data_IF_140005417006
#
_entry.id   IF_140005417006
#
_cell.length_a   1.000
_cell.length_b   1.000
_cell.length_c   1.000
_cell.angle_alpha   90.00
_cell.angle_beta   90.00
_cell.angle_gamma   90.00
#
_symmetry.space_group_name_H-M   'P 1'
#
loop_
_entity.id
_entity.type
_entity.pdbx_description
1 polymer ?
#
# COMPACT_ATOMS: atom_id res chain seq x y z
N UNK A 1 -29.78 7.67 10.84
CA UNK A 1 -28.19 7.78 10.96
C UNK A 1 -27.75 6.31 9.91
N UNK A 2 -27.25 7.14 9.10
CA UNK A 2 -26.70 6.50 7.88
C UNK A 2 -26.08 5.26 7.80
N UNK A 3 -26.09 4.11 8.05
CA UNK A 3 -24.70 3.29 8.25
C UNK A 3 -23.31 4.26 7.45
N UNK A 4 -22.38 3.86 8.32
CA UNK A 4 -20.85 4.26 8.01
C UNK A 4 -20.10 3.49 7.13
N UNK A 5 -19.99 3.59 5.84
CA UNK A 5 -19.27 2.88 4.94
C UNK A 5 -17.74 3.27 4.94
N UNK A 6 -16.82 2.17 5.06
CA UNK A 6 -15.56 2.22 5.12
C UNK A 6 -14.78 1.14 3.80
N UNK A 7 -13.63 1.97 3.47
CA UNK A 7 -12.96 1.35 2.43
C UNK A 7 -12.83 -0.28 2.55
N UNK A 8 -12.99 -1.21 1.98
CA UNK A 8 -12.52 -2.75 2.19
C UNK A 8 -13.90 -3.52 2.64
N UNK A 9 -15.23 -2.65 2.94
CA UNK A 9 -16.40 -3.05 2.97
C UNK A 9 -17.25 -3.63 1.99
N UNK A 10 -17.85 -4.87 2.32
CA UNK A 10 -17.93 -6.01 1.01
C UNK A 10 -19.56 -5.79 1.38
N UNK A 11 -20.50 -5.21 0.22
CA UNK A 11 -21.66 -4.90 0.31
C UNK A 11 -22.77 -5.80 -1.04
N UNK A 12 -23.95 -6.73 -0.68
CA UNK A 12 -24.06 -6.77 -1.75
C UNK A 12 -24.57 -6.07 -2.75
N UNK A 13 -24.65 -5.21 -3.94
CA UNK A 13 -25.13 -4.39 -4.96
C UNK A 13 -25.58 -4.80 -5.75
N UNK A 14 -26.86 -3.68 -6.36
CA UNK A 14 -27.43 -4.02 -7.92
C UNK A 14 -26.17 -3.02 -8.76
N UNK A 15 -25.94 -3.85 -10.04
CA UNK A 15 -25.07 -3.06 -11.18
C UNK A 15 -25.99 -3.07 -12.28
N UNK A 16 -27.31 -3.41 -11.81
CA UNK A 16 -27.46 -3.34 -13.26
C UNK A 16 -27.75 -4.77 -14.03
N UNK A 17 -28.69 -4.74 -15.51
CA UNK A 17 -28.75 -5.78 -16.14
C UNK A 17 -28.10 -5.06 -17.39
N UNK A 18 -28.24 -3.67 -17.78
CA UNK A 18 -27.72 -2.66 -19.07
C UNK A 18 -26.24 -3.07 -19.21
N UNK A 19 -25.30 -4.07 -19.38
CA UNK A 19 -24.30 -4.23 -19.55
C UNK A 19 -23.59 -4.61 -21.04
N UNK A 20 -22.88 -4.10 -21.51
CA UNK A 20 -22.60 -4.80 -22.67
C UNK A 20 -20.98 -5.67 -22.61
N UNK A 21 -20.93 -6.69 -23.66
CA UNK A 21 -19.77 -7.97 -23.35
C UNK A 21 -19.53 -8.39 -22.29
N UNK A 22 -18.29 -8.32 -21.61
CA UNK A 22 -17.89 -9.11 -20.51
C UNK A 22 -18.01 -8.02 -19.07
N UNK A 23 -18.51 -6.80 -19.21
CA UNK A 23 -19.11 -6.20 -18.05
C UNK A 23 -19.97 -6.78 -16.84
N UNK A 24 -19.24 -6.90 -15.68
CA UNK A 24 -20.25 -7.46 -14.48
C UNK A 24 -21.62 -6.46 -13.92
N UNK A 25 -22.65 -7.67 -14.52
CA UNK A 25 -23.98 -7.09 -13.99
C UNK A 25 -24.81 -7.83 -13.08
N UNK A 26 -25.80 -7.72 -12.74
CA UNK A 26 -27.07 -7.83 -11.48
C UNK A 26 -26.75 -7.57 -10.38
N UNK A 27 -27.27 -8.16 -9.82
CA UNK A 27 -27.27 -8.61 -7.91
C UNK A 27 -25.88 -9.50 -7.61
N UNK A 28 -24.61 -8.81 -6.92
CA UNK A 28 -23.81 -9.29 -6.83
C UNK A 28 -22.79 -8.95 -5.61
N UNK A 29 -21.79 -9.26 -4.93
CA UNK A 29 -21.27 -8.65 -3.97
C UNK A 29 -20.30 -7.99 -4.53
N UNK A 30 -19.89 -6.67 -4.16
CA UNK A 30 -19.02 -5.91 -4.37
C UNK A 30 -18.03 -5.51 -3.00
N UNK A 31 -16.97 -5.03 -3.58
CA UNK A 31 -15.68 -4.16 -2.34
C UNK A 31 -15.76 -2.76 -2.75
N UNK A 32 -16.29 -2.00 -1.30
CA UNK A 32 -15.89 -0.67 -2.00
C UNK A 32 -14.05 -0.21 -1.57
N UNK A 33 -14.13 0.38 -1.96
CA UNK A 33 -12.45 0.80 -2.90
C UNK A 33 -12.36 2.48 -2.55
N UNK A 34 -13.39 3.12 -2.44
CA UNK A 34 -13.05 4.47 -2.27
C UNK A 34 -12.75 4.98 -0.59
N UNK A 35 -11.76 5.91 -0.32
CA UNK A 35 -11.20 6.09 0.84
C UNK A 35 -12.59 6.49 1.55
N UNK A 36 -12.41 6.63 2.90
CA UNK A 36 -13.56 6.65 3.63
C UNK A 36 -13.86 8.09 4.30
N UNK A 37 -12.84 9.07 4.27
CA UNK A 37 -13.87 10.68 3.45
C UNK A 37 -14.39 10.78 2.28
N UNK A 38 -14.13 10.33 1.23
CA UNK A 38 -14.98 10.30 0.26
C UNK A 38 -16.35 9.30 0.11
N UNK A 39 -16.28 8.16 1.05
CA UNK A 39 -17.63 7.59 1.52
C UNK A 39 -18.09 8.43 2.34
N UNK A 40 -17.51 9.16 2.77
CA UNK A 40 -18.64 10.32 4.24
C UNK A 40 -19.06 11.08 3.31
N UNK A 41 -18.63 11.51 2.78
CA UNK A 41 -19.12 12.99 2.12
C UNK A 41 -20.01 12.91 0.41
N UNK A 42 -19.48 11.89 -0.28
CA UNK A 42 -19.84 11.87 -1.53
C UNK A 42 -21.78 10.67 -1.55
N UNK A 43 -22.31 11.25 -2.09
CA UNK A 43 -23.40 10.69 -2.43
C UNK A 43 -23.28 9.03 -3.71
N UNK A 44 -22.32 9.17 -3.83
CA UNK A 44 -21.52 7.49 -4.80
C UNK A 44 -20.47 6.90 -3.92
N UNK A 45 -20.10 5.84 -4.29
CA UNK A 45 -18.87 5.37 -4.31
C UNK A 45 -18.11 4.52 -5.17
N UNK A 46 -16.99 4.17 -5.12
CA UNK A 46 -16.41 3.31 -6.09
C UNK A 46 -15.83 1.71 -5.48
N UNK A 47 -16.61 1.13 -6.45
CA UNK A 47 -16.40 -0.54 -6.07
C UNK A 47 -15.32 -0.85 -6.90
N UNK A 48 -15.20 -2.45 -6.98
CA UNK A 48 -14.74 -3.53 -7.49
C UNK A 48 -15.91 -4.52 -7.28
N UNK A 49 -16.41 -5.14 -8.67
CA UNK A 49 -17.02 -6.13 -8.00
C UNK A 49 -16.38 -7.73 -8.06
N UNK A 50 -17.33 -8.48 -7.34
CA UNK A 50 -17.21 -9.66 -6.56
C UNK A 50 -17.33 -10.60 -7.30
N UNK A 51 -16.65 -12.03 -7.75
CA UNK A 51 -17.63 -13.14 -8.72
C UNK A 51 -17.12 -14.50 -7.92
N UNK A 52 -17.72 -15.50 -8.15
CA UNK A 52 -17.77 -16.58 -7.63
C UNK A 52 -16.92 -17.57 -8.99
N UNK A 53 -16.44 -17.03 -9.80
CA UNK A 53 -16.94 -17.83 -11.27
C UNK A 53 -15.08 -17.97 -11.32
N UNK A 54 -14.11 -18.27 -10.48
CA UNK A 54 -13.06 -18.16 -10.18
C UNK A 54 -12.08 -19.41 -10.82
N UNK A 55 -12.54 -20.01 -11.59
CA UNK A 55 -12.28 -21.50 -12.60
C UNK A 55 -11.84 -20.85 -13.85
N UNK A 56 -13.54 -20.14 -14.09
CA UNK A 56 -13.29 -19.38 -15.89
C UNK A 56 -12.76 -18.48 -16.01
N UNK A 57 -12.28 -17.72 -15.38
CA UNK A 57 -11.60 -16.67 -14.95
C UNK A 57 -9.76 -17.32 -15.38
N UNK A 58 -8.95 -16.13 -16.33
CA UNK A 58 -7.88 -16.32 -16.72
C UNK A 58 -7.74 -15.32 -15.05
N UNK A 59 -6.45 -15.81 -14.04
CA UNK A 59 -5.64 -15.12 -13.07
C UNK A 59 -4.78 -13.89 -13.64
N UNK A 60 -5.85 -13.10 -13.36
CA UNK A 60 -4.70 -11.70 -14.07
C UNK A 60 -4.09 -10.89 -12.57
N UNK A 61 -3.17 -10.20 -12.63
CA UNK A 61 -2.78 -9.67 -11.68
C UNK A 61 -3.55 -8.51 -10.84
N UNK A 62 -4.44 -8.31 -11.36
CA UNK A 62 -5.51 -7.56 -10.77
C UNK A 62 -6.72 -8.03 -10.06
N UNK A 63 -6.24 -9.77 -10.08
CA UNK A 63 -7.39 -10.34 -9.62
C UNK A 63 -6.88 -10.62 -8.22
N UNK A 64 -7.67 -10.65 -7.38
CA UNK A 64 -7.70 -11.19 -5.61
C UNK A 64 -8.61 -12.05 -5.20
N UNK A 65 -7.74 -13.48 -4.85
CA UNK A 65 -8.81 -15.08 -4.46
C UNK A 65 -8.92 -14.04 -3.02
N UNK A 66 -10.54 -14.40 -2.62
CA UNK A 66 -10.57 -14.48 -1.15
C UNK A 66 -11.98 -15.98 -0.90
N UNK A 67 -10.91 -16.31 0.07
CA UNK A 67 -11.01 -18.00 0.47
C UNK A 67 -12.58 -18.04 1.12
N UNK A 68 -13.61 -19.13 0.99
CA UNK A 68 -15.03 -19.23 1.52
C UNK A 68 -14.77 -18.63 3.26
N UNK A 69 -15.74 -18.06 3.47
CA UNK A 69 -16.24 -17.48 5.16
C UNK A 69 -17.62 -17.60 4.92
N UNK A 70 -17.65 -18.66 6.07
CA UNK A 70 -19.43 -18.51 6.34
C UNK A 70 -19.77 -17.22 7.04
N UNK A 71 -18.45 -16.17 7.50
CA UNK A 71 -19.15 -15.26 8.27
C UNK A 71 -18.96 -13.78 7.14
N UNK A 72 -18.77 -14.16 5.65
CA UNK A 72 -18.69 -13.24 5.27
C UNK A 72 -19.41 -13.88 3.70
N UNK A 73 -18.26 -14.09 2.84
CA UNK A 73 -18.34 -15.62 1.37
C UNK A 73 -18.48 -16.14 1.13
N UNK A 74 -19.98 -17.36 1.50
CA UNK A 74 -20.37 -18.56 1.11
C UNK A 74 -19.42 -19.30 0.64
N UNK A 75 -18.70 -19.27 -0.60
CA UNK A 75 -17.84 -19.15 -2.10
C UNK A 75 -16.84 -18.58 -2.03
N UNK A 76 -15.69 -19.74 -2.28
CA UNK A 76 -14.66 -19.12 -2.69
C UNK A 76 -14.62 -18.06 -4.05
N UNK A 77 -14.25 -16.92 -4.05
CA UNK A 77 -14.87 -16.08 -4.91
C UNK A 77 -13.20 -14.82 -5.57
N UNK A 78 -13.29 -14.03 -6.39
CA UNK A 78 -12.38 -13.09 -6.77
C UNK A 78 -12.51 -11.97 -6.94
N UNK A 79 -12.18 -10.93 -6.41
CA UNK A 79 -12.18 -9.23 -6.83
C UNK A 79 -11.93 -9.20 -8.39
N UNK A 80 -12.73 -8.33 -8.81
CA UNK A 80 -12.34 -8.53 -10.39
C UNK A 80 -12.13 -6.42 -10.67
N UNK A 81 -10.36 -6.32 -9.85
CA UNK A 81 -9.86 -4.83 -9.96
C UNK A 81 -10.16 -3.74 -11.79
N UNK A 82 -10.08 -4.81 -12.41
CA UNK A 82 -10.12 -4.15 -13.67
C UNK A 82 -11.32 -3.88 -13.83
N UNK A 83 -12.44 -4.26 -13.42
CA UNK A 83 -13.64 -3.42 -13.69
C UNK A 83 -14.20 -2.81 -12.42
N UNK A 84 -13.38 -1.85 -11.99
CA UNK A 84 -14.08 -0.97 -11.03
C UNK A 84 -14.82 0.09 -11.69
N UNK A 85 -16.16 0.65 -10.60
CA UNK A 85 -16.87 1.31 -11.19
C UNK A 85 -16.90 2.04 -10.00
N UNK A 86 -17.89 3.67 -10.33
CA UNK A 86 -18.59 4.40 -9.65
C UNK A 86 -19.89 4.03 -9.67
N UNK A 87 -20.53 3.83 -8.36
CA UNK A 87 -22.36 3.28 -8.20
C UNK A 87 -22.58 4.48 -7.36
N UNK A 88 -24.49 4.59 -7.19
CA UNK A 88 -24.83 5.35 -6.23
C UNK A 88 -24.81 4.89 -4.87
N UNK A 89 -24.98 5.13 -3.88
CA UNK A 89 -25.00 4.28 -2.52
C UNK A 89 -25.92 3.30 -2.43
N UNK A 90 -27.35 4.48 -3.18
CA UNK A 90 -28.68 3.62 -2.84
C UNK A 90 -28.56 2.03 -3.60
N UNK A 91 -27.68 1.89 -4.54
CA UNK A 91 -27.84 0.73 -5.32
C UNK A 91 -27.07 -0.52 -4.49
N UNK A 92 -26.01 0.04 -3.01
CA UNK A 92 -25.66 -0.78 -2.03
C UNK A 92 -27.23 -1.33 -1.11
N UNK A 93 -27.66 -2.54 -0.91
CA UNK A 93 -27.56 -3.36 -0.56
C UNK A 93 -27.37 -4.36 1.23
N UNK A 94 -26.76 -5.38 1.25
CA UNK A 94 -26.75 -5.86 2.77
C UNK A 94 -25.12 -5.92 2.76
N UNK A 95 -24.64 -5.49 3.31
CA UNK A 95 -23.27 -5.38 4.09
C UNK A 95 -23.22 -7.37 4.82
N UNK A 96 -21.93 -7.27 4.22
CA UNK A 96 -21.77 -8.96 4.12
C UNK A 96 -20.33 -9.09 4.85
N UNK A 97 -19.53 -8.21 5.01
CA UNK A 97 -18.43 -8.28 5.97
C UNK A 97 -17.26 -6.91 5.62
N UNK A 98 -16.14 -7.56 5.91
CA UNK A 98 -15.02 -6.62 5.16
C UNK A 98 -13.93 -7.30 5.44
N UNK A 99 -13.07 -6.79 4.54
CA UNK A 99 -11.63 -7.07 4.00
C UNK A 99 -10.64 -6.96 5.02
N UNK A 100 -9.94 -8.41 5.43
CA UNK A 100 -8.83 -8.47 6.42
C UNK A 100 -7.75 -7.51 5.79
N UNK A 101 -6.66 -7.16 6.87
CA UNK A 101 -5.47 -6.24 6.47
C UNK A 101 -4.68 -6.98 5.23
N UNK A 102 -4.32 -8.26 5.48
CA UNK A 102 -3.44 -8.87 4.25
C UNK A 102 -4.35 -8.94 2.75
N UNK A 103 -5.82 -8.73 2.66
CA UNK A 103 -6.52 -8.55 1.92
C UNK A 103 -6.87 -7.03 1.00
N UNK A 104 -6.68 -5.92 2.06
CA UNK A 104 -6.49 -4.65 1.85
C UNK A 104 -5.25 -4.50 1.09
N UNK A 105 -3.68 -5.26 1.71
CA UNK A 105 -2.91 -4.81 1.14
C UNK A 105 -2.62 -5.16 -0.31
N UNK A 106 -3.38 -6.59 -0.76
CA UNK A 106 -3.76 -7.15 -1.53
C UNK A 106 -4.34 -6.18 -3.10
N UNK A 107 -5.13 -5.47 -2.64
CA UNK A 107 -6.22 -4.81 -3.01
C UNK A 107 -5.23 -3.71 -3.48
N UNK A 108 -4.94 -2.95 -2.27
CA UNK A 108 -3.93 -1.46 -3.16
C UNK A 108 -3.12 -1.88 -4.14
N UNK A 109 -2.25 -3.29 -4.17
CA UNK A 109 -1.15 -3.78 -5.56
C UNK A 109 -2.00 -3.80 -6.73
N UNK A 110 -3.05 -4.55 -6.64
CA UNK A 110 -3.87 -5.11 -7.41
C UNK A 110 -4.59 -3.64 -8.59
N UNK A 111 -4.98 -2.73 -7.34
CA UNK A 111 -5.25 -0.99 -7.71
C UNK A 111 -4.15 -0.12 -8.57
N UNK A 112 -2.80 -0.43 -8.46
CA UNK A 112 -1.92 0.37 -8.44
C UNK A 112 -1.49 -0.38 -9.82
N UNK A 113 -1.71 -1.37 -9.95
CA UNK A 113 -1.52 -1.94 -11.14
C UNK A 113 -2.31 -1.61 -12.19
N UNK A 114 -4.10 -2.25 -12.17
CA UNK A 114 -4.85 -1.68 -12.43
C UNK A 114 -5.32 -0.49 -13.27
N UNK A 115 -4.53 0.66 -12.91
CA UNK A 115 -4.58 1.45 -13.22
C UNK A 115 -3.09 2.76 -13.24
N UNK A 116 -2.22 1.44 -13.42
CA UNK A 116 -0.92 2.15 -14.82
C UNK A 116 -0.37 3.22 -13.17
N UNK A 117 -0.66 2.94 -12.32
CA UNK A 117 0.07 4.22 -11.32
C UNK A 117 1.58 3.82 -10.50
N UNK A 118 2.33 4.67 -11.65
CA UNK A 118 4.15 4.67 -11.23
C UNK A 118 4.14 5.30 -9.82
N UNK A 119 4.80 4.14 -8.97
CA UNK A 119 5.05 5.01 -7.92
C UNK A 119 5.88 5.57 -7.75
N UNK A 120 6.40 7.07 -7.49
CA UNK A 120 7.20 8.28 -7.56
C UNK A 120 8.76 7.51 -7.36
N UNK A 121 9.61 7.56 -7.96
CA UNK A 121 11.13 7.51 -6.96
C UNK A 121 11.21 7.57 -5.57
N UNK A 122 10.62 8.91 -4.94
CA UNK A 122 10.54 8.51 -3.29
C UNK A 122 9.71 7.53 -3.01
N UNK A 123 8.39 7.12 -3.35
CA UNK A 123 7.68 6.03 -2.37
C UNK A 123 8.71 4.87 -2.55
N UNK A 124 9.28 4.34 -3.42
CA UNK A 124 10.20 3.54 -3.92
C UNK A 124 11.62 3.63 -3.09
N UNK A 125 12.28 4.31 -2.79
CA UNK A 125 12.71 4.79 -2.11
C UNK A 125 12.60 4.52 -0.58
N UNK A 126 11.52 5.18 0.17
CA UNK A 126 10.64 4.62 1.38
C UNK A 126 10.37 3.15 1.62
N UNK A 127 10.36 2.39 0.38
CA UNK A 127 9.56 1.10 0.27
C UNK A 127 10.66 0.43 0.70
N UNK A 128 12.35 0.67 -0.42
CA UNK A 128 13.13 0.30 -0.32
C UNK A 128 14.00 0.08 0.98
N UNK A 129 14.03 1.63 2.16
CA UNK A 129 14.42 1.73 3.44
C UNK A 129 13.78 0.93 4.19
N UNK A 130 12.25 1.26 4.15
CA UNK A 130 11.31 -0.05 5.20
C UNK A 130 11.59 -1.31 5.02
N UNK A 131 11.91 -1.99 3.61
CA UNK A 131 11.88 -3.07 3.66
C UNK A 131 13.68 -3.63 4.21
N UNK A 132 14.43 -2.88 4.05
CA UNK A 132 15.80 -2.51 4.64
C UNK A 132 15.27 -2.87 6.59
N UNK A 133 14.69 -1.54 6.80
CA UNK A 133 14.17 -2.12 8.15
C UNK A 133 13.70 -3.44 8.63
N UNK A 134 12.73 -3.80 8.32
CA UNK A 134 12.40 -4.79 8.89
C UNK A 134 12.59 -6.14 8.27
N UNK A 135 13.69 -6.21 7.55
CA UNK A 135 14.93 -7.69 7.51
C UNK A 135 16.01 -7.15 8.12
N UNK A 136 16.23 -6.26 8.88
CA UNK A 136 17.21 -6.18 10.18
C UNK A 136 16.39 -6.25 11.97
N UNK A 137 15.03 -5.90 11.49
CA UNK A 137 14.65 -7.05 12.66
C UNK A 137 14.97 -8.23 12.85
N UNK A 138 15.21 -9.02 11.97
CA UNK A 138 15.42 -9.84 11.82
C UNK A 138 16.70 -10.95 12.07
N UNK A 139 17.52 -9.77 11.74
CA UNK A 139 19.00 -9.91 11.99
C UNK A 139 19.31 -8.52 13.22
N UNK A 140 19.67 -9.36 14.16
CA UNK A 140 20.49 -8.60 15.38
C UNK A 140 22.02 -8.42 14.72
N UNK A 141 21.95 -6.92 14.98
CA UNK A 141 23.55 -6.27 14.33
C UNK A 141 23.25 -5.66 12.91
N UNK A 142 22.99 -4.41 12.56
CA UNK A 142 23.36 -3.37 11.54
C UNK A 142 24.88 -3.79 12.24
N UNK A 143 25.77 -3.69 11.11
CA UNK A 143 26.93 -3.85 11.54
C UNK A 143 27.59 -2.18 11.60
N UNK A 144 28.46 -1.96 12.24
CA UNK A 144 28.78 -0.26 12.49
C UNK A 144 29.76 -0.19 10.92
N UNK A 145 29.93 -1.43 10.90
CA UNK A 145 30.22 -0.98 9.31
C UNK A 145 28.98 -0.23 7.78
N UNK A 146 27.55 -0.94 8.27
CA UNK A 146 27.06 -0.70 7.30
C UNK A 146 26.39 1.20 7.39
N UNK A 147 26.25 1.50 9.10
CA UNK A 147 25.58 2.96 9.05
C UNK A 147 26.91 3.89 8.97
N UNK A 148 27.95 3.78 8.70
CA UNK A 148 29.44 4.23 8.54
C UNK A 148 29.24 4.59 6.46
N UNK A 149 28.79 3.63 5.77
CA UNK A 149 28.51 3.60 4.69
C UNK A 149 27.97 4.08 3.89
N UNK A 150 26.25 4.01 4.63
CA UNK A 150 25.14 5.21 4.38
C UNK A 150 25.11 6.60 4.52
N UNK A 151 26.21 7.01 5.58
CA UNK A 151 26.70 8.05 6.08
C UNK A 151 27.60 8.96 5.08
N UNK A 152 28.80 7.94 4.30
CA UNK A 152 29.34 8.56 3.38
C UNK A 152 28.71 8.66 2.03
N UNK A 153 27.67 7.60 1.64
CA UNK A 153 26.90 7.98 0.15
C UNK A 153 25.79 8.88 0.48
N UNK A 154 25.07 9.12 1.66
CA UNK A 154 24.45 10.55 1.80
C UNK A 154 25.08 11.76 1.39
N UNK A 155 26.48 11.62 1.52
CA UNK A 155 27.58 12.76 1.86
C UNK A 155 28.03 13.01 0.20
N UNK A 156 28.08 11.66 -0.48
CA UNK A 156 28.95 11.79 -1.46
C UNK A 156 27.43 12.41 -2.76
N UNK A 157 26.46 12.19 -2.68
CA UNK A 157 24.91 12.05 -3.11
C UNK A 157 24.80 13.63 -2.80
N UNK A 158 24.75 14.10 -1.72
CA UNK A 158 24.59 15.64 -1.22
C UNK A 158 25.42 16.29 -1.93
N UNK A 159 26.77 15.91 -2.02
CA UNK A 159 27.63 16.87 -3.01
C UNK A 159 27.18 17.21 -4.20
N UNK A 160 26.66 16.31 -4.86
CA UNK A 160 26.53 15.88 -6.46
C UNK A 160 25.25 16.53 -6.81
N UNK A 161 24.11 17.06 -6.08
CA UNK A 161 22.81 17.42 -6.28
C UNK A 161 23.01 19.04 -6.52
N UNK A 162 23.58 19.60 -6.30
CA UNK A 162 23.95 20.89 -6.38
C UNK A 162 23.13 22.41 -5.25
N UNK A 163 21.91 21.64 -4.64
CA UNK A 163 21.17 22.38 -3.77
C UNK A 163 21.75 22.40 -2.50
N UNK A 164 22.09 23.19 -1.92
CA UNK A 164 22.59 23.26 -0.88
C UNK A 164 22.01 23.18 0.97
N UNK A 165 20.49 23.77 0.51
CA UNK A 165 19.76 23.96 1.24
C UNK A 165 18.70 22.35 1.68
N UNK A 166 18.36 21.78 0.39
CA UNK A 166 17.90 20.65 0.41
C UNK A 166 18.42 19.66 1.17
N UNK A 167 20.18 19.44 0.91
CA UNK A 167 20.96 19.08 1.41
C UNK A 167 21.14 18.89 2.98
N UNK A 168 21.28 20.04 3.79
CA UNK A 168 21.15 20.45 5.04
C UNK A 168 19.53 19.66 5.79
N UNK A 169 19.19 19.62 5.32
CA UNK A 169 17.49 19.30 5.71
C UNK A 169 17.51 18.05 5.50
N UNK A 170 17.66 17.08 4.93
CA UNK A 170 17.40 15.79 4.51
C UNK A 170 19.02 15.39 5.13
N UNK A 171 19.57 16.01 5.39
CA UNK A 171 21.12 15.21 6.28
C UNK A 171 20.86 15.11 7.75
N UNK A 172 20.19 16.66 8.21
CA UNK A 172 19.81 17.16 9.26
C UNK A 172 18.58 15.87 9.81
N UNK A 173 17.45 15.69 9.03
CA UNK A 173 16.30 14.49 9.03
C UNK A 173 17.09 12.88 9.40
N UNK A 174 18.33 12.75 8.10
CA UNK A 174 18.70 11.58 8.81
C UNK A 174 19.21 11.40 10.32
N UNK A 175 20.48 12.33 10.30
CA UNK A 175 21.01 12.58 11.34
C UNK A 175 20.36 12.38 12.95
N UNK A 176 18.86 12.77 12.58
CA UNK A 176 17.80 13.07 14.04
C UNK A 176 17.54 11.70 14.22
N UNK A 177 16.82 10.84 12.55
CA UNK A 177 16.83 9.22 12.91
C UNK A 177 18.08 8.40 13.69
N UNK A 178 19.72 8.61 12.46
CA UNK A 178 20.56 7.94 14.04
C UNK A 178 20.41 8.55 15.13
N UNK A 179 20.01 9.55 15.84
CA UNK A 179 20.52 9.98 17.14
C UNK A 179 19.43 9.28 18.46
N UNK A 180 18.02 8.86 17.44
CA UNK A 180 17.12 7.97 17.51
C UNK A 180 17.17 6.74 18.16
N UNK A 181 18.24 6.28 17.06
CA UNK A 181 18.40 4.55 17.65
C UNK A 181 19.50 4.33 17.71
N UNK A 182 20.32 5.08 17.89
CA UNK A 182 21.61 5.33 18.43
C UNK A 182 22.59 6.00 19.57
N UNK A 183 22.86 5.52 20.50
CA UNK A 183 23.39 6.70 21.63
C UNK A 183 24.55 7.49 20.55
N UNK A 184 24.80 8.78 21.25
CA UNK A 184 25.65 9.90 20.81
C UNK A 184 27.00 9.51 20.91
N UNK A 185 27.66 8.78 21.58
CA UNK A 185 28.76 7.68 21.94
C UNK A 185 29.23 6.90 21.14
N UNK A 186 28.27 6.16 20.24
CA UNK A 186 28.60 4.96 19.47
C UNK A 186 28.47 6.07 18.10
N UNK A 187 27.66 7.32 17.84
CA UNK A 187 28.14 7.52 16.78
C UNK A 187 29.41 8.31 16.75
N UNK A 188 29.86 8.53 17.67
CA UNK A 188 31.11 9.76 17.49
C UNK A 188 32.18 8.47 17.57
N UNK A 189 32.13 7.59 18.10
CA UNK A 189 33.21 6.35 18.10
C UNK A 189 33.61 6.17 16.62
N UNK A 190 32.43 5.58 15.88
CA UNK A 190 32.08 5.30 14.60
C UNK A 190 32.47 6.12 13.45
N UNK A 191 32.33 7.67 13.49
CA UNK A 191 33.01 8.58 12.92
C UNK A 191 34.75 8.71 13.33
N UNK A 192 34.88 8.60 13.81
CA UNK A 192 36.88 8.90 14.68
C UNK A 192 37.23 7.94 13.80
N UNK A 193 37.00 6.23 13.87
CA UNK A 193 37.58 5.01 13.22
C UNK A 193 37.51 5.51 12.02
N UNK A 194 36.78 6.32 11.41
CA UNK A 194 36.30 6.50 9.71
C UNK A 194 37.35 7.78 9.53
N UNK A 195 37.52 8.63 10.16
CA UNK A 195 38.78 9.89 9.94
C UNK A 195 39.96 8.62 10.18
N UNK A 196 40.59 8.23 11.05
CA UNK A 196 41.52 7.34 10.66
C UNK A 196 41.87 6.53 9.65
N UNK A 197 41.08 6.15 9.22
CA UNK A 197 41.26 5.25 7.76
C UNK A 197 41.09 6.09 6.86
N UNK A 198 40.81 7.15 6.39
CA UNK A 198 40.80 8.22 5.63
C UNK A 198 42.58 9.16 5.72
N UNK A 199 43.05 9.10 6.41
CA UNK A 199 44.25 9.48 6.37
C UNK A 199 45.09 8.21 6.65
#
# INVERSE_FOLDING_TARGET
MGEIINRGDLYFADLENQVIGSEQAGKRPVVIIQNDIGNYYSPTVIIAPITSKVKIKAKLPTHIILESDSKRLKKKSMILVEQIRVIDKLRLKNYIGALNNAELKSLDKALIIALGIEKSRADLEIEISKKAIDKEEKTEFITRRQIASYGIVAREYLKNVGNLEISNKLFGDYMLTLMELFSSKEIEAEADRYREKLN
#
